data_IF_366259474012
#
_entry.id   IF_366259474012
#
_cell.length_a   1.000
_cell.length_b   1.000
_cell.length_c   1.000
_cell.angle_alpha   90.00
_cell.angle_beta   90.00
_cell.angle_gamma   90.00
#
_symmetry.space_group_name_H-M   'P 1'
#
loop_
_entity.id
_entity.type
_entity.pdbx_description
1 polymer ?
#
# COMPACT_ATOMS: atom_id res chain seq x y z
N UNK A 1 6.00 -20.67 -47.72
CA UNK A 1 5.39 -21.82 -46.54
C UNK A 1 6.60 -21.09 -45.10
N UNK A 2 5.89 -19.95 -45.06
CA UNK A 2 6.83 -19.12 -43.54
C UNK A 2 5.83 -18.62 -43.12
N UNK A 3 6.08 -19.01 -41.67
CA UNK A 3 4.94 -18.87 -40.32
C UNK A 3 5.31 -17.54 -39.68
N UNK A 4 4.62 -16.14 -39.96
CA UNK A 4 5.14 -15.51 -39.10
C UNK A 4 3.97 -15.40 -38.12
N UNK A 5 4.17 -16.13 -36.75
CA UNK A 5 4.54 -16.28 -35.41
C UNK A 5 4.42 -14.26 -34.84
N UNK A 6 3.45 -13.78 -35.02
CA UNK A 6 2.67 -12.38 -34.44
C UNK A 6 2.94 -12.42 -32.69
N UNK A 7 4.05 -11.52 -32.66
CA UNK A 7 4.63 -11.49 -31.02
C UNK A 7 2.94 -10.89 -29.85
N UNK A 8 2.36 -12.08 -29.33
CA UNK A 8 1.25 -11.74 -28.75
C UNK A 8 1.48 -10.43 -27.77
N UNK A 9 0.65 -9.41 -28.46
CA UNK A 9 0.87 -8.64 -27.45
C UNK A 9 -0.78 -8.77 -26.76
N UNK A 10 -0.11 -8.83 -25.31
CA UNK A 10 -1.29 -8.53 -24.24
C UNK A 10 -1.88 -7.23 -23.90
N UNK A 11 -2.51 -7.41 -24.95
CA UNK A 11 -3.60 -5.97 -25.16
C UNK A 11 -4.36 -6.63 -23.64
N UNK A 12 -4.23 -6.00 -22.69
CA UNK A 12 -5.54 -6.30 -21.93
C UNK A 12 -6.42 -5.16 -22.16
N UNK A 13 -7.39 -6.06 -22.58
CA UNK A 13 -8.53 -5.76 -23.19
C UNK A 13 -9.57 -5.27 -21.62
N UNK A 14 -9.61 -3.94 -21.68
CA UNK A 14 -10.76 -3.24 -20.76
C UNK A 14 -11.85 -4.13 -20.71
N UNK A 15 -11.78 -5.67 -20.13
CA UNK A 15 -13.14 -6.26 -19.84
C UNK A 15 -13.52 -5.35 -18.81
N UNK A 16 -14.92 -4.85 -19.23
CA UNK A 16 -16.08 -3.87 -18.44
C UNK A 16 -16.20 -4.70 -17.55
N UNK A 17 -16.13 -5.46 -15.96
CA UNK A 17 -16.45 -6.07 -15.06
C UNK A 17 -18.12 -5.84 -14.92
N UNK A 18 -19.29 -6.02 -16.17
CA UNK A 18 -20.91 -6.36 -15.86
C UNK A 18 -20.94 -7.10 -14.63
N UNK A 19 -21.87 -6.38 -13.56
CA UNK A 19 -22.36 -6.95 -12.90
C UNK A 19 -23.57 -8.15 -12.86
N UNK A 20 -23.04 -9.26 -12.42
CA UNK A 20 -23.67 -10.84 -12.77
C UNK A 20 -24.97 -10.31 -12.19
N UNK A 21 -26.16 -10.33 -12.97
CA UNK A 21 -27.35 -10.00 -12.59
C UNK A 21 -28.23 -11.41 -12.83
N UNK A 22 -28.95 -11.11 -11.53
CA UNK A 22 -29.91 -12.84 -11.30
C UNK A 22 -30.93 -12.21 -11.26
N UNK A 23 -32.16 -12.58 -11.92
CA UNK A 23 -33.66 -12.55 -11.71
C UNK A 23 -34.37 -13.37 -11.78
N UNK A 24 -35.18 -13.05 -10.54
CA UNK A 24 -35.74 -14.10 -9.78
C UNK A 24 -37.48 -13.76 -9.77
N UNK A 25 -38.55 -14.11 -10.26
CA UNK A 25 -39.56 -13.70 -10.16
C UNK A 25 -40.14 -13.61 -8.06
N UNK A 26 -39.34 -14.36 -7.58
CA UNK A 26 -40.07 -14.52 -6.26
C UNK A 26 -38.87 -13.88 -5.40
N UNK A 27 -37.77 -13.18 -5.68
CA UNK A 27 -36.51 -12.19 -5.44
C UNK A 27 -36.45 -11.17 -5.65
N UNK A 28 -36.83 -10.71 -6.86
CA UNK A 28 -36.49 -9.63 -7.73
C UNK A 28 -35.32 -9.47 -8.33
N UNK A 29 -34.32 -8.54 -8.44
CA UNK A 29 -32.92 -8.62 -9.19
C UNK A 29 -31.97 -8.47 -8.13
N UNK A 30 -31.01 -9.12 -8.43
CA UNK A 30 -29.85 -9.07 -7.53
C UNK A 30 -28.52 -8.78 -8.60
N UNK A 31 -27.78 -8.22 -8.68
CA UNK A 31 -26.62 -7.93 -8.44
C UNK A 31 -25.24 -7.84 -7.97
N UNK A 32 -24.64 -9.09 -8.36
CA UNK A 32 -23.48 -9.42 -7.72
C UNK A 32 -22.12 -9.01 -8.52
N UNK A 33 -20.80 -8.50 -7.80
CA UNK A 33 -19.80 -8.16 -8.17
C UNK A 33 -19.19 -9.69 -8.85
N UNK A 34 -18.54 -9.06 -10.52
CA UNK A 34 -18.52 -10.31 -11.21
C UNK A 34 -17.26 -10.73 -11.39
N UNK A 35 -16.25 -10.60 -9.80
CA UNK A 35 -14.74 -10.36 -9.61
C UNK A 35 -14.59 -10.67 -8.22
N UNK A 36 -13.69 -11.42 -7.76
CA UNK A 36 -12.58 -11.52 -6.39
C UNK A 36 -11.70 -10.26 -6.92
N UNK A 37 -11.72 -8.95 -5.54
CA UNK A 37 -10.60 -8.55 -5.41
C UNK A 37 -9.21 -9.08 -4.91
N UNK A 38 -8.16 -8.61 -4.65
CA UNK A 38 -7.08 -8.74 -3.41
C UNK A 38 -7.66 -8.77 -1.82
N UNK A 39 -8.51 -7.67 -1.73
CA UNK A 39 -8.55 -7.92 -0.90
C UNK A 39 -9.68 -8.85 -0.04
N UNK A 40 -10.51 -9.38 -1.14
CA UNK A 40 -11.44 -10.68 -0.42
C UNK A 40 -10.67 -11.70 -0.27
N UNK A 41 -9.46 -12.00 -0.95
CA UNK A 41 -9.25 -13.46 -0.07
C UNK A 41 -8.33 -12.85 0.96
N UNK A 42 -8.52 -11.80 1.85
CA UNK A 42 -8.05 -11.93 3.18
C UNK A 42 -9.34 -12.82 3.93
N UNK A 43 -9.83 -11.65 3.08
CA UNK A 43 -11.61 -12.32 4.09
C UNK A 43 -11.70 -13.75 3.86
N UNK A 44 -11.55 -14.01 2.42
CA UNK A 44 -11.88 -15.71 2.81
C UNK A 44 -10.63 -16.37 3.76
N UNK A 45 -9.47 -16.46 3.92
CA UNK A 45 -8.64 -17.05 4.81
C UNK A 45 -9.15 -16.50 6.09
N UNK A 46 -9.20 -15.79 6.46
CA UNK A 46 -9.97 -15.70 7.75
C UNK A 46 -11.06 -16.45 8.35
N UNK A 47 -11.74 -16.99 6.87
CA UNK A 47 -13.20 -17.49 7.37
C UNK A 47 -13.00 -19.44 7.23
N UNK A 48 -11.38 -19.42 6.33
CA UNK A 48 -10.97 -20.48 6.52
C UNK A 48 -10.19 -21.02 7.82
N UNK A 49 -9.47 -20.41 8.15
CA UNK A 49 -8.85 -20.37 9.90
C UNK A 49 -9.77 -20.64 10.46
N UNK A 50 -11.01 -19.63 10.79
CA UNK A 50 -11.79 -19.87 12.06
C UNK A 50 -12.96 -20.74 11.92
N UNK A 51 -13.18 -21.82 11.14
CA UNK A 51 -14.56 -22.38 10.42
C UNK A 51 -14.79 -23.27 11.62
N UNK A 52 -15.52 -23.26 12.39
CA UNK A 52 -17.27 -23.74 12.47
C UNK A 52 -18.20 -23.60 11.85
N UNK A 53 -18.07 -22.63 10.72
CA UNK A 53 -19.04 -22.25 10.32
C UNK A 53 -20.08 -22.80 9.29
N UNK A 54 -21.48 -23.35 9.38
CA UNK A 54 -22.14 -24.35 8.87
C UNK A 54 -21.51 -23.88 7.01
N UNK A 55 -21.76 -24.59 5.48
CA UNK A 55 -20.97 -24.46 4.37
C UNK A 55 -22.83 -23.47 3.76
N UNK A 56 -23.45 -23.76 4.00
CA UNK A 56 -24.63 -22.72 4.20
C UNK A 56 -24.54 -21.00 4.86
N UNK A 57 -23.98 -21.27 5.65
CA UNK A 57 -23.86 -19.98 6.55
C UNK A 57 -22.69 -18.86 5.39
N UNK A 58 -21.56 -20.24 5.50
CA UNK A 58 -20.47 -19.40 4.56
C UNK A 58 -21.20 -18.88 3.10
N UNK A 59 -22.12 -19.69 2.19
CA UNK A 59 -22.60 -18.77 1.13
C UNK A 59 -23.37 -17.61 1.51
N UNK A 60 -24.14 -18.08 2.27
CA UNK A 60 -24.69 -16.08 2.51
C UNK A 60 -23.73 -15.40 2.61
N UNK A 61 -22.88 -15.36 3.95
CA UNK A 61 -21.36 -14.22 3.30
C UNK A 61 -21.27 -14.00 2.11
N UNK A 62 -21.12 -15.05 1.65
CA UNK A 62 -20.02 -14.80 0.02
C UNK A 62 -21.37 -14.08 -0.63
N UNK A 63 -22.67 -14.19 -0.83
CA UNK A 63 -23.74 -13.18 -1.18
C UNK A 63 -23.37 -12.06 -0.65
N UNK A 64 -23.90 -11.75 1.10
CA UNK A 64 -24.07 -10.43 1.13
C UNK A 64 -22.50 -9.67 0.95
N UNK A 65 -21.06 -10.34 0.67
CA UNK A 65 -20.25 -9.63 0.49
C UNK A 65 -19.74 -8.87 -0.57
N UNK A 66 -20.29 -9.86 -1.85
CA UNK A 66 -20.64 -9.29 -2.98
C UNK A 66 -21.38 -8.64 -3.81
N UNK A 67 -22.70 -8.62 -3.62
CA UNK A 67 -23.53 -7.80 -4.09
C UNK A 67 -23.48 -6.16 -4.11
N UNK A 68 -23.63 -5.64 -4.69
CA UNK A 68 -23.49 -4.57 -5.84
C UNK A 68 -24.16 -3.42 -4.81
N UNK A 69 -25.34 -3.36 -4.62
CA UNK A 69 -26.21 -2.80 -4.13
C UNK A 69 -27.28 -3.20 -2.94
N UNK A 70 -27.42 -2.63 -1.45
CA UNK A 70 -27.88 -2.99 -0.86
C UNK A 70 -29.49 -3.57 -1.30
N UNK A 71 -30.07 -5.01 -1.21
CA UNK A 71 -30.55 -5.13 -0.93
C UNK A 71 -31.53 -5.23 0.27
N UNK A 72 -32.53 -5.05 0.40
CA UNK A 72 -33.60 -4.87 1.66
C UNK A 72 -33.74 -6.75 1.57
N UNK A 73 -33.66 -7.38 1.10
CA UNK A 73 -33.56 -9.29 0.73
C UNK A 73 -32.76 -9.51 1.89
N UNK A 74 -33.51 -10.40 2.74
CA UNK A 74 -32.91 -11.41 3.78
C UNK A 74 -32.61 -12.29 2.84
N UNK A 75 -31.78 -12.93 2.79
CA UNK A 75 -30.90 -14.12 1.92
C UNK A 75 -31.10 -15.59 3.10
N UNK A 76 -30.71 -14.93 4.17
CA UNK A 76 -31.49 -16.51 5.04
C UNK A 76 -32.73 -17.10 4.40
N UNK A 77 -33.58 -16.45 4.15
CA UNK A 77 -34.72 -16.89 3.82
C UNK A 77 -35.20 -17.15 2.78
N UNK A 78 -33.90 -17.21 1.85
CA UNK A 78 -34.26 -17.75 0.28
C UNK A 78 -33.75 -19.38 0.73
N UNK A 79 -34.63 -20.05 -0.38
CA UNK A 79 -34.62 -21.50 -0.56
C UNK A 79 -33.43 -22.05 -1.10
N UNK A 80 -32.55 -23.36 -0.44
CA UNK A 80 -31.75 -23.07 -1.12
C UNK A 80 -31.29 -23.86 -2.32
N UNK A 81 -32.17 -24.07 -3.10
CA UNK A 81 -32.31 -24.13 -4.98
C UNK A 81 -31.74 -23.09 -5.25
N UNK A 82 -32.67 -21.80 -4.77
CA UNK A 82 -32.19 -20.32 -5.42
C UNK A 82 -31.15 -19.71 -4.95
N UNK A 83 -30.56 -20.20 -3.96
CA UNK A 83 -29.30 -19.63 -3.46
C UNK A 83 -28.02 -19.92 -4.15
N UNK A 84 -27.91 -21.86 -4.37
CA UNK A 84 -27.26 -22.77 -4.99
C UNK A 84 -26.87 -21.92 -6.78
N UNK A 85 -27.94 -21.84 -7.14
CA UNK A 85 -28.39 -21.12 -8.68
C UNK A 85 -27.26 -20.09 -9.01
N UNK A 86 -27.50 -18.55 -7.61
CA UNK A 86 -27.76 -18.12 -7.67
C UNK A 86 -25.97 -17.73 -7.33
N UNK A 87 -25.09 -18.93 -6.37
CA UNK A 87 -24.04 -18.72 -6.39
C UNK A 87 -23.30 -19.89 -7.63
N UNK A 88 -23.40 -20.63 -8.13
CA UNK A 88 -23.20 -21.38 -9.53
C UNK A 88 -23.06 -20.32 -10.48
N UNK A 89 -23.78 -19.59 -10.74
CA UNK A 89 -24.04 -18.30 -11.50
C UNK A 89 -22.99 -16.87 -11.57
N UNK A 90 -22.49 -17.40 -9.98
CA UNK A 90 -21.26 -16.31 -9.73
C UNK A 90 -20.25 -16.81 -10.04
N UNK A 91 -19.93 -17.74 -9.51
CA UNK A 91 -18.70 -18.27 -9.42
C UNK A 91 -18.45 -18.80 -11.06
N UNK A 92 -18.99 -19.41 -11.93
CA UNK A 92 -18.84 -19.48 -13.19
C UNK A 92 -18.09 -17.89 -13.93
N UNK A 93 -18.62 -17.26 -13.43
CA UNK A 93 -17.85 -15.64 -13.78
C UNK A 93 -16.91 -15.29 -12.96
N UNK A 94 -17.41 -15.52 -12.04
CA UNK A 94 -16.17 -14.70 -10.96
C UNK A 94 -14.78 -15.19 -10.85
N UNK A 95 -14.56 -17.05 -10.86
CA UNK A 95 -13.90 -17.70 -10.78
C UNK A 95 -13.16 -17.76 -12.04
N UNK A 96 -13.79 -17.85 -13.26
CA UNK A 96 -13.40 -17.84 -14.57
C UNK A 96 -12.83 -19.44 -15.08
N UNK A 97 -13.50 -20.18 -14.18
CA UNK A 97 -12.90 -21.97 -14.27
C UNK A 97 -14.17 -22.78 -15.02
N UNK A 98 -15.34 -22.41 -15.39
CA UNK A 98 -16.02 -23.32 -16.05
C UNK A 98 -17.08 -24.18 -14.82
N UNK A 99 -16.77 -24.18 -13.74
CA UNK A 99 -16.58 -24.74 -12.68
C UNK A 99 -18.41 -25.07 -12.32
N UNK A 100 -18.81 -24.48 -12.79
CA UNK A 100 -20.36 -24.13 -12.39
C UNK A 100 -21.22 -25.28 -12.25
N UNK A 101 -21.13 -26.50 -12.78
CA UNK A 101 -21.65 -28.12 -13.45
C UNK A 101 -20.91 -28.89 -11.96
N UNK A 102 -19.73 -28.30 -11.57
CA UNK A 102 -19.41 -28.83 -9.74
C UNK A 102 -20.08 -28.64 -9.17
N UNK A 103 -20.73 -27.55 -8.21
CA UNK A 103 -20.90 -27.32 -7.28
C UNK A 103 -22.98 -27.81 -7.28
N UNK A 104 -22.81 -28.97 -7.10
CA UNK A 104 -23.97 -29.53 -6.22
C UNK A 104 -24.89 -28.99 -5.19
N UNK A 105 -23.74 -29.10 -4.34
CA UNK A 105 -23.84 -28.08 -2.81
C UNK A 105 -23.32 -27.11 -2.47
N UNK A 106 -23.86 -26.83 -0.90
CA UNK A 106 -23.36 -25.73 -0.10
C UNK A 106 -22.06 -25.66 0.09
N UNK A 107 -21.92 -26.91 0.78
CA UNK A 107 -20.06 -27.69 0.46
C UNK A 107 -19.10 -28.18 -1.04
N UNK A 108 -20.08 -28.13 -1.85
CA UNK A 108 -19.18 -27.93 -2.93
C UNK A 108 -18.43 -26.99 -3.29
N UNK A 109 -19.87 -25.69 -3.23
CA UNK A 109 -19.30 -24.54 -4.02
C UNK A 109 -17.74 -24.17 -2.72
N UNK A 110 -18.18 -24.30 -1.01
CA UNK A 110 -17.01 -23.70 -0.19
C UNK A 110 -15.74 -23.92 -0.59
N UNK A 111 -15.50 -25.34 -1.16
CA UNK A 111 -14.16 -26.44 -1.84
C UNK A 111 -13.67 -25.69 -2.33
N UNK A 112 -14.80 -25.63 -3.64
CA UNK A 112 -14.62 -24.86 -5.01
C UNK A 112 -13.62 -23.30 -4.85
N UNK A 113 -14.78 -22.63 -4.13
CA UNK A 113 -13.89 -21.42 -3.66
C UNK A 113 -12.75 -21.35 -2.89
N UNK A 114 -12.25 -22.54 -1.71
CA UNK A 114 -10.99 -22.18 -1.44
C UNK A 114 -9.96 -23.13 -2.36
N UNK A 115 -10.74 -24.14 -2.99
CA UNK A 115 -9.53 -24.23 -3.55
C UNK A 115 -9.10 -23.56 -4.99
N UNK A 116 -9.53 -22.40 -5.41
CA UNK A 116 -9.49 -21.85 -6.21
C UNK A 116 -8.24 -20.33 -5.83
N UNK A 117 -8.56 -20.04 -3.93
CA UNK A 117 -7.89 -18.81 -3.63
C UNK A 117 -6.32 -19.60 -3.24
N UNK A 118 -6.49 -20.95 -3.02
CA UNK A 118 -5.51 -21.85 -3.02
C UNK A 118 -4.15 -22.04 -4.19
N UNK A 119 -4.85 -21.88 -5.46
CA UNK A 119 -4.34 -22.18 -6.53
C UNK A 119 -3.68 -20.47 -7.10
N UNK A 120 -4.73 -19.65 -6.77
CA UNK A 120 -4.98 -18.22 -7.42
C UNK A 120 -3.30 -17.84 -6.13
N UNK A 121 -2.77 -18.42 -4.68
CA UNK A 121 -2.05 -17.97 -3.76
C UNK A 121 -0.64 -18.37 -4.24
N UNK A 122 -0.58 -19.68 -4.89
CA UNK A 122 0.15 -20.78 -5.42
C UNK A 122 0.85 -20.16 -6.68
N UNK A 123 -0.56 -19.24 -7.42
CA UNK A 123 0.41 -18.90 -8.56
C UNK A 123 0.92 -17.79 -8.57
N UNK A 124 0.31 -16.99 -7.34
CA UNK A 124 1.36 -15.59 -7.16
C UNK A 124 2.98 -15.86 -6.21
N UNK A 125 2.47 -17.13 -5.71
CA UNK A 125 4.11 -17.15 -4.99
C UNK A 125 5.00 -17.96 -5.68
N UNK A 126 4.77 -18.33 -7.14
CA UNK A 126 5.36 -18.85 -8.08
C UNK A 126 5.58 -17.64 -8.70
N UNK A 127 5.02 -16.60 -9.14
CA UNK A 127 5.44 -15.37 -9.69
C UNK A 127 6.25 -14.95 -9.35
N UNK A 128 6.04 -15.00 -7.97
CA UNK A 128 7.04 -13.92 -6.98
C UNK A 128 8.24 -14.27 -6.71
N UNK A 129 8.03 -16.06 -6.48
CA UNK A 129 9.50 -16.83 -6.67
C UNK A 129 10.15 -16.55 -7.92
N UNK A 130 9.80 -16.43 -8.87
CA UNK A 130 10.05 -16.45 -10.20
C UNK A 130 10.76 -15.07 -10.20
N UNK A 131 9.86 -13.81 -9.62
CA UNK A 131 10.43 -12.57 -10.18
C UNK A 131 11.93 -12.77 -9.26
N UNK A 132 11.54 -13.42 -7.56
CA UNK A 132 13.22 -13.33 -6.55
C UNK A 132 14.18 -13.70 -7.38
N UNK A 133 13.77 -15.14 -7.75
CA UNK A 133 14.82 -15.47 -8.76
C UNK A 133 15.34 -14.80 -10.15
N UNK A 134 14.73 -14.40 -10.42
CA UNK A 134 14.94 -13.39 -11.48
C UNK A 134 15.83 -12.12 -10.84
N UNK A 135 15.50 -11.57 -9.95
CA UNK A 135 16.14 -10.88 -9.13
C UNK A 135 17.27 -11.00 -8.50
N UNK A 136 17.37 -12.07 -7.55
CA UNK A 136 18.51 -12.84 -7.08
C UNK A 136 19.96 -13.23 -8.14
N UNK A 137 19.46 -13.70 -9.57
CA UNK A 137 20.50 -14.21 -10.67
C UNK A 137 20.65 -12.82 -10.82
N UNK A 138 19.60 -12.23 -11.24
CA UNK A 138 20.10 -10.54 -11.67
C UNK A 138 21.27 -9.76 -10.84
N UNK A 139 20.95 -9.94 -9.30
CA UNK A 139 21.61 -9.45 -8.50
C UNK A 139 22.89 -10.39 -8.78
N UNK A 140 23.44 -11.03 -8.81
CA UNK A 140 24.07 -12.29 -8.49
C UNK A 140 25.23 -12.08 -9.74
N UNK A 141 24.34 -12.23 -10.94
CA UNK A 141 24.94 -11.74 -12.06
C UNK A 141 25.76 -10.11 -12.35
N UNK A 142 25.11 -9.45 -11.45
CA UNK A 142 25.71 -7.78 -11.32
C UNK A 142 26.50 -7.90 -10.39
N UNK A 143 26.44 -8.37 -9.51
CA UNK A 143 27.69 -9.12 -8.19
C UNK A 143 28.43 -9.37 -8.90
N UNK A 144 28.73 -10.59 -9.43
CA UNK A 144 29.96 -11.26 -10.39
C UNK A 144 30.63 -10.25 -11.39
N UNK A 145 29.83 -9.36 -11.81
CA UNK A 145 30.11 -8.78 -12.80
C UNK A 145 31.25 -7.35 -11.85
N UNK A 146 30.67 -7.00 -10.97
CA UNK A 146 30.94 -5.68 -10.13
C UNK A 146 32.16 -6.05 -9.01
N UNK A 147 32.00 -7.30 -8.53
CA UNK A 147 33.16 -7.77 -7.66
C UNK A 147 34.50 -7.78 -8.27
N UNK A 148 34.48 -7.83 -9.03
CA UNK A 148 35.88 -7.89 -9.89
C UNK A 148 36.35 -6.49 -10.00
N UNK A 149 35.57 -5.90 -10.30
CA UNK A 149 35.40 -3.69 -10.58
C UNK A 149 35.78 -3.43 -8.89
N UNK A 150 35.15 -3.59 -7.94
CA UNK A 150 35.49 -3.06 -6.38
C UNK A 150 36.83 -3.30 -6.18
N UNK A 151 37.26 -4.32 -6.48
CA UNK A 151 38.51 -4.61 -5.71
C UNK A 151 39.78 -3.39 -6.76
N UNK A 152 39.09 -3.22 -7.80
CA UNK A 152 40.20 -2.11 -8.85
C UNK A 152 39.79 -0.65 -8.67
N UNK A 153 38.57 -0.38 -8.24
CA UNK A 153 37.99 0.85 -8.50
C UNK A 153 38.45 1.36 -7.13
N UNK A 154 38.66 1.13 -6.00
CA UNK A 154 38.59 2.17 -4.91
C UNK A 154 39.78 2.64 -5.07
N UNK A 155 40.77 2.41 -5.66
CA UNK A 155 42.24 2.97 -5.50
C UNK A 155 41.95 3.93 -7.25
N UNK A 156 41.14 4.32 -8.05
CA UNK A 156 41.45 5.09 -9.14
C UNK A 156 40.16 6.26 -9.37
N UNK A 157 38.72 5.96 -8.57
CA UNK A 157 37.58 6.56 -8.70
C UNK A 157 37.68 8.08 -8.77
N UNK A 158 38.74 9.11 -8.69
CA UNK A 158 38.21 10.54 -9.15
C UNK A 158 37.73 10.93 -10.59
N UNK A 159 38.85 10.37 -11.36
CA UNK A 159 38.64 10.70 -12.61
C UNK A 159 38.36 9.65 -14.07
N UNK A 160 37.67 8.54 -13.77
CA UNK A 160 37.45 7.68 -15.07
C UNK A 160 36.03 6.91 -15.23
N UNK A 161 34.86 7.78 -14.45
CA UNK A 161 33.34 6.96 -14.44
C UNK A 161 32.90 7.78 -16.29
N UNK A 162 34.00 8.09 -16.92
CA UNK A 162 33.43 8.63 -17.86
C UNK A 162 34.10 7.54 -18.98
N UNK A 163 35.27 7.03 -19.01
CA UNK A 163 36.22 6.10 -19.46
C UNK A 163 35.73 4.62 -19.27
N UNK A 164 35.04 4.55 -18.19
CA UNK A 164 34.66 3.11 -17.51
C UNK A 164 33.56 2.62 -18.44
N UNK A 165 32.93 3.77 -18.48
CA UNK A 165 31.23 3.52 -19.58
C UNK A 165 31.45 2.86 -20.99
N UNK A 166 32.52 3.54 -21.35
CA UNK A 166 33.18 3.32 -22.49
C UNK A 166 33.83 2.02 -22.96
N UNK A 167 34.59 2.01 -21.85
CA UNK A 167 35.27 0.57 -21.61
C UNK A 167 34.52 -0.63 -21.47
N UNK A 168 33.21 -0.62 -20.75
CA UNK A 168 32.62 -1.58 -20.67
C UNK A 168 31.68 -2.13 -21.86
N UNK A 169 31.71 -0.85 -22.62
CA UNK A 169 30.59 -1.57 -24.08
C UNK A 169 31.73 -2.13 -24.72
N UNK A 170 33.20 -1.21 -24.78
CA UNK A 170 34.11 -2.43 -25.81
C UNK A 170 34.84 -2.94 -25.32
N UNK A 171 34.85 -3.79 -24.47
CA UNK A 171 35.01 -5.04 -23.72
C UNK A 171 34.00 -5.99 -24.05
N UNK A 172 32.84 -5.93 -24.18
CA UNK A 172 31.60 -7.05 -24.25
C UNK A 172 31.57 -7.00 -25.79
N UNK A 173 32.09 -5.85 -26.44
CA UNK A 173 32.78 -6.10 -27.97
C UNK A 173 33.23 -7.49 -28.47
N UNK A 174 34.59 -7.60 -27.53
CA UNK A 174 35.58 -8.64 -28.00
C UNK A 174 35.64 -9.68 -27.15
N UNK A 175 34.48 -10.17 -26.46
CA UNK A 175 34.51 -11.65 -25.69
C UNK A 175 33.89 -12.98 -26.69
N UNK A 176 34.48 -12.41 -28.18
CA UNK A 176 33.68 -13.21 -28.97
C UNK A 176 33.25 -15.30 -28.98
N UNK A 177 34.04 -15.56 -27.70
CA UNK A 177 33.79 -16.62 -27.62
C UNK A 177 32.16 -16.97 -26.47
N UNK A 178 32.01 -15.99 -25.68
CA UNK A 178 30.42 -15.61 -24.96
C UNK A 178 28.98 -15.54 -25.37
N UNK A 179 29.70 -14.27 -27.53
CA UNK A 179 28.71 -14.17 -27.87
C UNK A 179 27.55 -15.11 -28.53
N UNK A 180 28.56 -16.52 -28.95
CA UNK A 180 27.95 -17.45 -30.03
C UNK A 180 26.79 -18.15 -29.12
N UNK A 181 26.55 -18.52 -27.58
CA UNK A 181 25.88 -18.99 -26.86
C UNK A 181 25.41 -19.04 -26.17
N UNK A 182 25.52 -18.12 -25.44
CA UNK A 182 24.66 -16.96 -24.27
C UNK A 182 23.83 -15.88 -24.88
N UNK A 183 24.55 -14.96 -25.64
CA UNK A 183 23.83 -13.90 -26.28
C UNK A 183 22.50 -14.15 -26.92
N UNK A 184 22.34 -14.80 -27.57
CA UNK A 184 20.36 -15.65 -28.35
C UNK A 184 19.40 -16.26 -27.58
N UNK A 185 20.31 -16.14 -25.87
CA UNK A 185 19.07 -16.71 -25.17
C UNK A 185 19.07 -15.58 -24.23
N UNK A 186 19.87 -14.89 -23.76
CA UNK A 186 19.29 -13.68 -22.93
C UNK A 186 18.71 -12.90 -24.08
N UNK A 187 17.51 -12.57 -23.27
CA UNK A 187 16.19 -11.59 -23.41
C UNK A 187 17.30 -10.13 -23.47
N UNK A 188 17.04 -10.06 -24.82
CA UNK A 188 17.78 -8.57 -24.99
C UNK A 188 18.10 -7.47 -24.04
N UNK A 189 19.35 -7.66 -23.64
CA UNK A 189 19.93 -7.13 -22.16
C UNK A 189 19.92 -5.79 -22.57
N UNK A 190 19.63 -5.19 -23.86
CA UNK A 190 18.94 -3.52 -24.43
C UNK A 190 17.71 -3.56 -23.82
N UNK A 191 16.92 -4.44 -24.16
CA UNK A 191 15.54 -4.12 -23.10
C UNK A 191 14.93 -3.83 -22.20
N UNK A 192 15.80 -4.73 -21.37
CA UNK A 192 15.78 -5.16 -19.78
C UNK A 192 16.40 -3.40 -19.19
N UNK A 193 17.56 -3.37 -19.89
CA UNK A 193 18.16 -1.80 -18.91
C UNK A 193 17.08 -0.83 -19.56
N UNK A 194 16.64 -0.82 -21.05
CA UNK A 194 15.60 0.10 -21.36
C UNK A 194 14.17 0.33 -20.40
N UNK A 195 13.96 -1.20 -20.20
CA UNK A 195 12.78 -1.52 -18.84
C UNK A 195 12.93 -0.72 -17.77
N UNK A 196 14.39 -1.11 -17.20
CA UNK A 196 14.54 -0.77 -15.79
C UNK A 196 14.89 1.36 -15.99
N UNK A 197 15.82 1.86 -16.55
CA UNK A 197 15.45 3.28 -16.88
C UNK A 197 14.54 3.39 -16.91
N UNK A 198 13.54 3.15 -17.71
CA UNK A 198 11.82 3.92 -18.14
C UNK A 198 11.14 3.68 -16.85
N UNK A 199 11.56 2.45 -15.56
CA UNK A 199 10.81 2.20 -14.54
C UNK A 199 11.07 3.36 -13.30
N UNK A 200 12.34 3.40 -13.85
CA UNK A 200 13.05 4.32 -12.51
C UNK A 200 12.66 5.70 -12.85
N UNK A 201 12.98 6.10 -14.10
CA UNK A 201 12.35 7.34 -14.74
C UNK A 201 10.88 7.84 -14.43
N UNK A 202 9.93 6.52 -14.35
CA UNK A 202 8.18 7.01 -14.21
C UNK A 202 8.09 7.45 -12.77
N UNK A 203 8.78 6.05 -12.10
CA UNK A 203 8.70 6.09 -10.55
C UNK A 203 9.47 7.20 -9.59
N UNK A 204 10.43 8.14 -10.52
CA UNK A 204 10.84 9.46 -9.86
C UNK A 204 10.29 10.36 -10.42
N UNK A 205 9.40 10.73 -11.67
CA UNK A 205 8.84 11.61 -12.21
C UNK A 205 7.45 11.55 -11.51
N UNK A 206 6.88 10.50 -10.60
CA UNK A 206 5.69 10.12 -9.91
C UNK A 206 5.85 10.42 -8.72
N UNK A 207 7.34 10.10 -7.80
CA UNK A 207 7.46 10.89 -6.63
C UNK A 207 7.90 12.40 -6.59
N UNK A 208 8.64 13.24 -7.22
CA UNK A 208 8.35 14.69 -7.58
C UNK A 208 6.91 15.48 -7.88
N UNK A 209 5.66 14.22 -8.70
CA UNK A 209 4.75 14.90 -8.92
C UNK A 209 3.69 14.26 -7.40
N UNK A 210 4.22 13.67 -6.39
CA UNK A 210 3.42 13.42 -5.05
C UNK A 210 3.90 14.86 -3.95
N UNK A 211 5.36 15.03 -4.02
CA UNK A 211 6.60 15.94 -3.31
C UNK A 211 5.49 17.50 -3.54
N UNK A 212 5.24 17.44 -5.31
CA UNK A 212 4.74 18.95 -5.71
C UNK A 212 3.18 18.70 -5.13
N UNK A 213 2.84 17.99 -5.02
CA UNK A 213 1.21 17.48 -4.53
C UNK A 213 1.17 17.56 -3.65
N UNK A 214 1.74 17.57 -2.49
CA UNK A 214 2.35 17.56 -1.35
C UNK A 214 2.39 16.38 -0.29
N UNK A 215 2.03 15.21 -1.20
CA UNK A 215 1.47 13.59 -0.78
C UNK A 215 2.74 12.96 -1.05
N UNK A 216 4.03 12.57 -0.36
CA UNK A 216 5.18 12.30 -0.90
C UNK A 216 4.63 10.95 0.27
N UNK A 217 4.64 11.38 1.41
CA UNK A 217 4.24 10.09 2.47
C UNK A 217 3.32 9.54 2.51
N UNK A 218 2.28 9.47 1.32
CA UNK A 218 1.47 9.01 1.00
C UNK A 218 1.65 7.59 -0.44
N UNK A 219 3.13 7.74 -0.71
CA UNK A 219 3.31 7.01 -2.19
C UNK A 219 3.11 5.43 -1.54
N UNK A 220 3.44 4.77 -0.60
CA UNK A 220 3.01 3.57 -0.17
C UNK A 220 1.92 3.22 -0.16
N UNK A 221 0.72 3.80 -0.46
CA UNK A 221 -1.01 4.18 -0.28
C UNK A 221 -1.30 3.42 -2.02
N UNK A 222 -0.34 4.43 -2.99
CA UNK A 222 -0.55 3.82 -3.98
C UNK A 222 -0.28 3.21 -4.85
N UNK A 223 -1.37 2.58 -5.91
CA UNK A 223 -0.65 1.10 -6.43
C UNK A 223 0.03 1.69 -7.43
N UNK A 224 0.90 0.59 -8.26
CA UNK A 224 2.25 1.17 -9.66
C UNK A 224 0.74 1.59 -10.18
N UNK A 225 -0.02 0.96 -10.60
CA UNK A 225 -1.35 0.87 -11.51
C UNK A 225 -1.63 2.63 -12.16
N UNK A 226 -1.81 2.87 -10.61
CA UNK A 226 -2.38 4.11 -10.85
C UNK A 226 -1.22 5.37 -11.17
N UNK A 227 0.35 4.84 -10.41
CA UNK A 227 1.21 5.56 -11.34
C UNK A 227 1.62 5.91 -12.99
N UNK A 228 1.38 5.10 -13.31
CA UNK A 228 1.52 4.87 -14.56
C UNK A 228 0.49 5.35 -15.82
N UNK A 229 -0.89 5.52 -15.22
CA UNK A 229 -2.02 6.09 -16.05
C UNK A 229 -1.93 7.44 -15.31
N UNK A 230 -1.72 8.15 -14.32
CA UNK A 230 -1.08 9.42 -13.49
C UNK A 230 -0.38 10.29 -14.67
N UNK A 231 0.73 9.74 -14.83
CA UNK A 231 1.77 10.24 -15.98
C UNK A 231 1.49 10.57 -17.12
N UNK A 232 0.20 9.93 -17.62
CA UNK A 232 -0.66 9.87 -18.59
C UNK A 232 -1.53 10.78 -19.03
N UNK A 233 -2.06 11.47 -17.57
CA UNK A 233 -2.79 12.80 -17.75
C UNK A 233 -1.79 14.42 -17.91
N UNK A 234 -2.42 14.52 -18.24
CA UNK A 234 -1.84 16.40 -18.43
C UNK A 234 -1.33 16.98 -17.33
N UNK A 235 -0.07 17.33 -17.21
CA UNK A 235 0.91 18.06 -15.94
C UNK A 235 -0.26 18.98 -15.43
N UNK A 236 -0.55 19.87 -16.07
CA UNK A 236 -1.47 20.69 -15.22
C UNK A 236 -2.93 20.24 -14.44
N UNK A 237 -2.87 18.79 -14.64
CA UNK A 237 -4.11 18.16 -14.15
C UNK A 237 -3.80 17.16 -12.77
N UNK A 238 -2.81 16.75 -13.20
CA UNK A 238 -2.05 15.32 -11.79
C UNK A 238 -2.41 16.14 -10.53
N UNK A 239 -2.05 16.89 -9.74
CA UNK A 239 -2.01 17.19 -8.73
C UNK A 239 -3.65 16.93 -8.65
N UNK A 240 -5.06 17.65 -9.15
CA UNK A 240 -5.83 17.12 -8.73
C UNK A 240 -6.65 16.08 -8.87
N UNK A 241 -6.13 14.94 -9.76
CA UNK A 241 -6.32 14.06 -9.60
C UNK A 241 -5.74 13.02 -9.08
N UNK A 242 -4.66 13.21 -8.06
CA UNK A 242 -3.59 12.65 -7.30
C UNK A 242 -4.83 12.67 -5.90
N UNK A 243 -5.14 14.05 -5.94
CA UNK A 243 -6.11 14.38 -4.51
C UNK A 243 -7.59 14.03 -4.74
N UNK A 244 -8.15 13.76 -5.64
CA UNK A 244 -9.04 13.12 -6.12
C UNK A 244 -9.28 11.51 -5.69
N UNK A 245 -7.88 10.94 -6.42
CA UNK A 245 -7.75 9.70 -6.12
C UNK A 245 -7.72 9.17 -4.09
N UNK A 246 -6.58 9.94 -4.19
CA UNK A 246 -6.49 9.77 -2.39
C UNK A 246 -7.77 9.82 -1.33
N UNK A 247 -8.67 11.31 -1.79
CA UNK A 247 -10.09 11.35 -1.19
C UNK A 247 -10.51 10.10 -1.37
N UNK A 248 -11.16 9.61 -2.52
CA UNK A 248 -11.69 8.00 -2.94
C UNK A 248 -11.42 7.55 -1.87
N UNK A 249 -9.71 6.82 -1.62
CA UNK A 249 -9.40 6.03 -1.14
C UNK A 249 -9.95 6.11 0.43
N UNK A 250 -9.47 7.33 0.97
CA UNK A 250 -9.75 8.12 2.50
C UNK A 250 -11.39 8.34 3.12
N UNK A 251 -12.14 8.50 1.98
CA UNK A 251 -13.46 7.74 2.03
C UNK A 251 -13.83 6.62 2.02
N UNK A 252 -13.15 5.37 1.34
CA UNK A 252 -13.68 4.06 1.43
C UNK A 252 -14.00 3.57 2.38
N UNK A 253 -14.97 2.52 2.68
CA UNK A 253 -14.94 1.67 4.04
C UNK A 253 -13.67 1.01 4.44
N UNK A 254 -13.28 0.38 3.30
CA UNK A 254 -12.01 -0.24 3.34
C UNK A 254 -10.89 0.26 4.26
N UNK A 255 -10.53 1.35 3.77
CA UNK A 255 -9.81 2.28 4.16
C UNK A 255 -10.51 2.62 5.75
N UNK A 256 -11.54 2.75 6.18
CA UNK A 256 -12.12 2.98 7.76
C UNK A 256 -11.53 1.92 8.33
N UNK A 257 -11.96 0.48 7.68
CA UNK A 257 -11.71 -0.53 8.69
C UNK A 257 -9.91 -1.09 8.84
N UNK A 258 -9.39 -0.56 7.84
CA UNK A 258 -7.66 -0.43 8.09
C UNK A 258 -7.31 0.08 9.29
N UNK A 259 -7.89 1.59 8.72
CA UNK A 259 -7.67 2.60 10.16
C UNK A 259 -8.36 1.97 11.63
N UNK A 260 -9.74 1.32 11.67
CA UNK A 260 -9.65 0.39 12.71
C UNK A 260 -8.91 -0.73 13.40
N UNK A 261 -8.16 -1.38 12.58
CA UNK A 261 -7.20 -2.12 12.98
C UNK A 261 -6.24 -1.73 13.18
N UNK A 262 -5.47 -0.47 12.72
CA UNK A 262 -4.32 -0.12 12.98
C UNK A 262 -4.31 0.37 14.41
N UNK A 263 -5.67 1.29 15.21
CA UNK A 263 -5.78 1.65 16.05
C UNK A 263 -6.79 0.15 17.13
N UNK A 264 -7.05 -0.87 16.80
CA UNK A 264 -7.34 -1.51 18.21
C UNK A 264 -5.90 -2.15 18.78
N UNK A 265 -4.93 -1.88 18.24
CA UNK A 265 -3.54 -2.32 19.05
C UNK A 265 -3.50 -1.61 20.52
N UNK A 266 -3.00 -2.16 21.02
CA UNK A 266 -3.41 -1.65 22.81
C UNK A 266 -2.83 -0.29 23.01
N UNK A 267 -1.51 0.42 22.52
CA UNK A 267 -1.02 1.20 22.62
C UNK A 267 -2.23 2.65 21.36
N UNK A 268 -2.83 2.58 20.84
CA UNK A 268 -3.53 3.46 20.25
C UNK A 268 -4.82 3.30 20.51
N UNK A 269 -5.58 2.49 20.97
CA UNK A 269 -6.84 2.12 21.49
C UNK A 269 -7.27 2.87 21.99
N UNK A 270 -6.67 3.82 22.73
CA UNK A 270 -7.78 4.87 23.73
C UNK A 270 -7.65 6.01 22.76
N UNK A 271 -7.32 5.86 21.43
CA UNK A 271 -7.17 7.43 20.66
C UNK A 271 -8.36 6.80 19.65
N UNK A 272 -8.93 5.54 19.38
CA UNK A 272 -10.24 5.20 18.09
C UNK A 272 -11.04 5.81 18.55
N UNK A 273 -11.76 6.53 19.38
CA UNK A 273 -12.79 6.97 20.00
C UNK A 273 -12.93 8.50 18.95
N UNK A 274 -12.03 9.03 18.99
CA UNK A 274 -11.60 10.38 18.33
C UNK A 274 -11.34 10.19 16.90
N UNK A 275 -10.36 9.76 16.67
CA UNK A 275 -10.04 9.04 15.62
C UNK A 275 -11.58 8.71 14.43
N UNK A 276 -12.25 7.73 14.99
CA UNK A 276 -13.84 7.22 14.10
C UNK A 276 -14.60 8.82 13.72
N UNK A 277 -14.60 9.26 15.18
CA UNK A 277 -15.74 10.90 14.63
C UNK A 277 -14.69 11.52 14.03
N UNK A 278 -13.65 11.32 13.75
CA UNK A 278 -12.39 12.85 12.73
C UNK A 278 -12.78 12.40 11.36
N UNK A 279 -12.85 10.74 11.17
CA UNK A 279 -13.08 9.94 10.11
C UNK A 279 -14.35 10.35 9.48
N UNK A 280 -15.48 9.94 10.19
CA UNK A 280 -16.42 10.26 10.08
C UNK A 280 -17.11 11.57 9.46
N UNK A 281 -15.89 12.37 10.06
CA UNK A 281 -16.56 13.78 9.74
C UNK A 281 -15.62 14.14 8.59
N UNK A 282 -14.27 13.46 7.96
CA UNK A 282 -13.84 13.59 6.53
C UNK A 282 -14.66 13.09 5.45
N UNK A 283 -15.27 11.91 6.14
CA UNK A 283 -16.39 11.34 5.44
C UNK A 283 -17.41 12.37 4.46
N UNK A 284 -18.16 12.75 5.58
CA UNK A 284 -19.17 13.57 5.38
C UNK A 284 -18.51 15.35 5.17
N UNK A 285 -17.66 15.59 4.45
CA UNK A 285 -16.87 16.72 3.82
C UNK A 285 -16.89 17.42 5.57
N UNK A 286 -16.87 17.36 6.50
CA UNK A 286 -17.10 18.44 7.17
C UNK A 286 -15.55 18.71 8.03
N UNK A 287 -14.51 19.05 6.66
CA UNK A 287 -12.85 19.31 7.29
C UNK A 287 -12.47 19.79 8.14
N UNK A 288 -13.19 21.15 8.75
CA UNK A 288 -13.15 21.86 9.82
C UNK A 288 -13.35 21.19 11.34
N UNK A 289 -13.86 20.08 11.08
CA UNK A 289 -13.88 19.25 12.34
C UNK A 289 -12.65 18.08 12.48
N UNK A 290 -12.54 17.72 11.56
CA UNK A 290 -11.42 16.39 11.20
C UNK A 290 -9.95 16.88 11.21
N UNK A 291 -9.83 17.97 10.60
CA UNK A 291 -8.10 18.44 10.19
C UNK A 291 -7.24 18.14 11.98
N UNK A 292 -8.44 19.33 12.75
CA UNK A 292 -7.27 19.38 13.78
C UNK A 292 -7.55 18.41 14.98
N UNK A 293 -8.56 17.25 15.01
CA UNK A 293 -8.52 15.76 15.40
C UNK A 293 -7.48 15.12 14.85
N UNK A 294 -6.86 15.04 13.24
CA UNK A 294 -6.08 14.19 12.70
C UNK A 294 -4.91 14.91 13.17
N UNK A 295 -4.23 16.15 12.85
CA UNK A 295 -3.22 16.47 13.71
C UNK A 295 -2.95 16.62 14.91
N UNK A 296 -3.82 16.53 15.84
CA UNK A 296 -3.62 16.33 17.34
C UNK A 296 -3.43 14.66 17.40
N UNK A 297 -3.85 14.12 16.80
CA UNK A 297 -3.75 12.44 16.62
C UNK A 297 -2.21 12.20 15.74
N UNK A 298 -1.97 12.49 14.72
CA UNK A 298 -0.41 12.42 14.54
C UNK A 298 0.79 13.06 15.53
N UNK A 299 0.58 13.99 15.82
CA UNK A 299 1.15 14.49 17.33
C UNK A 299 1.48 13.39 18.02
N UNK A 300 0.53 12.71 18.75
CA UNK A 300 0.33 11.76 19.53
C UNK A 300 0.86 10.88 19.32
N UNK A 301 0.83 10.11 18.00
CA UNK A 301 1.70 8.61 17.36
C UNK A 301 3.05 9.25 17.20
N UNK A 302 3.07 10.13 16.79
CA UNK A 302 4.67 9.90 16.92
C UNK A 302 5.52 10.41 17.98
N UNK A 303 4.34 10.60 18.93
CA UNK A 303 5.20 10.68 20.76
C UNK A 303 4.94 9.46 20.96
N UNK A 304 4.30 8.33 20.58
CA UNK A 304 4.30 6.67 21.06
C UNK A 304 5.95 6.20 20.51
N UNK A 305 5.73 6.65 19.18
CA UNK A 305 6.87 6.34 18.08
C UNK A 305 8.45 7.01 18.44
N UNK A 306 8.73 7.85 19.51
CA UNK A 306 9.75 8.26 20.29
C UNK A 306 10.18 7.64 21.20
N UNK A 307 8.90 7.59 21.83
CA UNK A 307 8.84 6.43 23.25
C UNK A 307 9.36 5.20 23.22
N UNK A 308 8.70 4.48 21.96
CA UNK A 308 8.96 3.19 21.89
C UNK A 308 10.32 3.05 21.09
N UNK A 309 11.20 3.37 20.78
CA UNK A 309 12.04 3.69 20.34
C UNK A 309 13.52 4.22 21.00
N UNK A 310 12.99 4.43 22.07
CA UNK A 310 13.75 4.95 23.44
C UNK A 310 14.51 5.97 22.92
N UNK A 311 13.99 6.86 22.38
CA UNK A 311 14.19 8.25 21.89
C UNK A 311 13.45 9.31 23.04
N UNK A 312 12.64 9.01 23.89
CA UNK A 312 11.65 9.88 24.90
C UNK A 312 11.40 8.99 25.66
N UNK A 313 10.64 9.54 26.98
CA UNK A 313 9.83 9.00 27.81
C UNK A 313 8.71 9.88 28.19
N UNK A 314 7.89 9.38 29.01
CA UNK A 314 6.78 9.84 29.74
C UNK A 314 7.13 9.65 31.14
N UNK A 315 6.55 10.92 31.66
CA UNK A 315 6.46 11.19 33.44
C UNK A 315 5.39 11.77 33.30
N UNK A 316 4.11 11.59 34.53
CA UNK A 316 2.96 11.98 34.65
C UNK A 316 2.68 12.36 33.23
N UNK A 317 2.44 13.91 32.65
CA UNK A 317 1.94 14.43 31.40
C UNK A 317 2.39 15.31 30.61
N UNK A 318 4.08 14.80 30.80
CA UNK A 318 5.08 15.41 30.01
C UNK A 318 6.00 14.66 29.52
N UNK A 319 6.29 14.64 28.24
CA UNK A 319 7.91 14.00 27.84
C UNK A 319 8.82 14.27 27.86
N UNK A 320 10.12 13.63 27.20
CA UNK A 320 11.26 14.22 28.23
C UNK A 320 12.47 13.56 26.83
N UNK A 321 13.48 14.36 26.20
CA UNK A 321 14.24 13.37 25.64
C UNK A 321 15.28 12.31 26.06
N UNK A 322 15.65 11.55 25.80
CA UNK A 322 16.61 10.74 26.41
C UNK A 322 17.30 10.49 25.18
N UNK A 323 18.62 10.46 25.65
CA UNK A 323 19.73 10.40 24.94
C UNK A 323 20.57 9.20 25.89
N UNK A 324 21.20 8.20 24.44
CA UNK A 324 21.73 6.51 25.24
C UNK A 324 20.57 6.28 26.16
N UNK A 325 19.13 6.07 26.54
CA UNK A 325 18.63 5.31 27.30
C UNK A 325 18.48 6.52 28.39
N UNK A 326 19.33 7.49 28.84
CA UNK A 326 19.09 8.00 29.75
C UNK A 326 18.59 9.43 29.51
N UNK A 327 17.78 10.35 30.51
CA UNK A 327 17.09 11.75 30.31
C UNK A 327 18.24 12.40 29.67
N UNK A 328 17.89 13.22 28.22
CA UNK A 328 19.13 14.26 28.32
C UNK A 328 18.45 15.87 28.55
N UNK A 329 20.20 16.36 29.16
CA UNK A 329 20.07 17.47 30.18
C UNK A 329 20.37 18.40 29.01
N UNK A 330 19.95 19.66 29.61
CA UNK A 330 21.16 21.07 28.89
C UNK A 330 22.11 21.16 29.87
N UNK A 331 22.64 22.44 29.33
CA UNK A 331 24.04 22.60 29.90
C UNK A 331 23.53 23.70 31.33
N UNK A 332 22.66 23.06 31.81
CA UNK A 332 22.43 23.95 33.41
C UNK A 332 21.59 22.34 33.78
N UNK A 333 22.33 21.78 33.33
CA UNK A 333 21.54 20.03 34.49
C UNK A 333 19.89 19.93 34.15
N UNK A 334 18.90 20.61 33.84
CA UNK A 334 17.61 20.80 33.48
C UNK A 334 17.63 19.22 31.97
N UNK A 335 16.57 18.72 33.12
CA UNK A 335 16.09 17.50 31.69
C UNK A 335 15.09 18.58 30.63
N UNK A 336 15.81 17.87 29.57
CA UNK A 336 15.30 18.78 28.13
C UNK A 336 13.61 18.36 28.12
N UNK A 337 12.69 18.77 28.26
CA UNK A 337 11.49 18.23 27.83
C UNK A 337 11.01 18.89 26.11
N UNK A 338 10.02 17.90 25.59
CA UNK A 338 9.81 17.79 24.50
C UNK A 338 8.02 18.24 24.47
N UNK A 339 8.01 19.91 24.84
CA UNK A 339 6.63 20.03 24.63
C UNK A 339 5.81 20.49 23.47
N UNK A 340 6.41 20.61 22.57
CA UNK A 340 5.83 20.78 21.08
C UNK A 340 6.59 19.77 20.02
N UNK A 341 5.62 19.98 18.77
CA UNK A 341 6.18 18.95 17.59
C UNK A 341 7.28 19.53 17.48
N UNK A 342 7.98 20.48 17.56
CA UNK A 342 8.77 21.12 16.77
C UNK A 342 10.08 20.47 17.53
N UNK A 343 9.87 20.58 19.20
CA UNK A 343 11.07 20.23 19.79
C UNK A 343 11.37 18.59 19.65
N UNK A 344 10.11 17.49 19.46
CA UNK A 344 10.45 16.00 19.28
C UNK A 344 10.63 15.76 17.89
N UNK A 345 10.34 17.00 17.31
CA UNK A 345 11.31 16.64 15.32
C UNK A 345 12.55 16.93 15.34
N UNK A 346 12.96 18.08 15.99
CA UNK A 346 14.36 18.61 15.94
C UNK A 346 15.22 16.94 16.51
N UNK A 347 14.44 16.67 18.24
CA UNK A 347 14.97 15.55 18.83
C UNK A 347 15.35 14.43 17.97
N UNK A 348 13.90 13.98 16.92
CA UNK A 348 14.23 13.43 16.17
C UNK A 348 15.05 13.09 14.95
N UNK A 349 15.63 14.53 14.90
CA UNK A 349 16.71 14.45 13.49
C UNK A 349 17.54 13.35 13.75
N UNK A 350 18.18 12.84 12.60
CA UNK A 350 19.50 11.78 12.69
C UNK A 350 19.12 10.44 13.01
N UNK A 351 17.46 10.03 13.69
CA UNK A 351 17.69 8.86 13.78
C UNK A 351 16.36 8.14 13.35
N UNK A 352 15.96 8.61 12.31
CA UNK A 352 15.02 8.04 11.27
C UNK A 352 15.95 8.41 9.58
N UNK A 353 16.96 8.86 9.75
CA UNK A 353 17.52 9.04 8.25
C UNK A 353 17.95 8.01 7.55
N UNK A 354 17.76 6.49 7.73
CA UNK A 354 17.76 5.12 7.16
C UNK A 354 16.43 5.01 6.66
N UNK A 355 15.31 5.24 7.25
CA UNK A 355 13.79 5.14 7.24
C UNK A 355 13.36 6.12 6.57
N UNK A 356 13.40 6.04 5.42
CA UNK A 356 12.86 7.21 3.99
C UNK A 356 10.71 7.58 4.46
N UNK A 357 10.32 6.38 4.77
CA UNK A 357 9.04 7.14 5.01
C UNK A 357 8.75 7.23 6.41
N UNK A 358 9.39 7.62 7.55
CA UNK A 358 9.32 8.29 8.55
C UNK A 358 10.12 9.61 8.58
N UNK A 359 11.17 9.96 7.76
CA UNK A 359 12.20 10.93 7.25
C UNK A 359 10.98 11.80 6.49
N UNK A 360 10.33 11.46 5.80
CA UNK A 360 9.06 12.15 4.72
C UNK A 360 8.17 12.46 5.42
N UNK A 361 7.60 11.66 6.44
CA UNK A 361 6.77 11.69 7.06
C UNK A 361 6.59 12.73 8.23
N UNK A 362 8.25 12.86 9.02
CA UNK A 362 8.15 13.10 9.62
C UNK A 362 8.72 14.97 9.30
N UNK A 363 9.10 14.92 7.99
CA UNK A 363 9.38 16.28 7.11
C UNK A 363 7.75 16.99 7.13
N UNK A 364 7.02 16.24 6.28
CA UNK A 364 5.65 16.75 6.14
C UNK A 364 4.84 17.23 7.43
N UNK A 365 5.08 16.82 8.56
CA UNK A 365 4.34 16.96 9.91
C UNK A 365 5.15 18.17 10.28
N UNK A 366 6.76 18.65 10.37
CA UNK A 366 7.04 19.77 10.70
C UNK A 366 6.93 21.19 9.66
N UNK A 367 6.90 20.75 7.95
CA UNK A 367 7.64 21.87 7.39
C UNK A 367 6.43 22.18 7.01
N UNK A 368 5.46 21.14 6.74
CA UNK A 368 3.51 21.84 6.57
C UNK A 368 2.86 22.18 7.51
N UNK A 369 2.76 21.36 8.42
CA UNK A 369 2.19 21.34 9.59
C UNK A 369 1.96 22.15 10.68
N UNK A 370 3.37 21.89 10.97
CA UNK A 370 3.62 22.93 12.33
C UNK A 370 3.53 24.36 12.93
N UNK A 371 3.83 25.17 11.84
CA UNK A 371 3.34 26.22 11.59
C UNK A 371 1.65 26.52 11.56
N UNK A 372 1.15 25.60 10.01
CA UNK A 372 -0.36 26.07 10.42
C UNK A 372 -1.12 25.04 11.83
N UNK A 373 -0.54 24.46 12.21
CA UNK A 373 -1.85 23.71 13.18
C UNK A 373 -1.38 24.64 14.13
N UNK A 374 -0.44 24.75 15.12
CA UNK A 374 -1.23 26.04 16.02
C UNK A 374 -2.01 27.05 15.90
N UNK A 375 -1.67 27.43 14.40
CA UNK A 375 -2.94 28.87 13.70
C UNK A 375 -4.09 28.13 13.60
N UNK A 376 -4.13 26.67 13.33
CA UNK A 376 -5.81 26.02 12.91
C UNK A 376 -6.14 26.02 14.39
N UNK A 377 -5.14 25.04 15.71
CA UNK A 377 -5.79 24.92 16.94
C UNK A 377 -6.30 26.28 17.52
N UNK A 378 -5.45 27.29 17.79
CA UNK A 378 -6.18 28.71 18.19
C UNK A 378 -6.75 29.21 17.59
N UNK A 379 -7.46 28.91 16.15
CA UNK A 379 -8.53 29.47 15.18
C UNK A 379 -7.97 31.16 14.56
N UNK A 380 -6.41 31.52 14.17
CA UNK A 380 -6.22 32.28 13.63
C UNK A 380 -5.80 32.03 12.27
N UNK A 381 -6.03 30.95 12.05
CA UNK A 381 -6.09 30.30 9.93
C UNK A 381 -7.69 29.48 10.40
N UNK A 382 -8.48 30.32 9.86
CA UNK A 382 -10.29 29.88 9.57
C UNK A 382 -10.21 29.31 7.98
N UNK A 383 -10.05 29.62 6.85
CA UNK A 383 -9.90 28.67 5.77
C UNK A 383 -9.25 27.37 5.40
N UNK A 384 -9.04 26.62 6.83
CA UNK A 384 -8.17 25.20 6.80
C UNK A 384 -9.40 24.13 5.79
N UNK A 385 -10.20 24.64 6.16
CA UNK A 385 -11.03 23.47 5.86
C UNK A 385 -11.28 22.79 4.65
N UNK A 386 -10.49 22.65 3.84
CA UNK A 386 -10.21 21.76 2.64
C UNK A 386 -10.38 20.51 2.43
N UNK A 387 -10.60 19.82 1.42
CA UNK A 387 -10.27 18.36 1.42
C UNK A 387 -9.17 17.56 0.87
N UNK A 388 -8.26 18.31 0.56
CA UNK A 388 -7.27 18.20 0.58
C UNK A 388 -5.82 18.29 1.85
N UNK A 389 -6.29 18.83 2.65
CA UNK A 389 -5.81 19.23 3.99
C UNK A 389 -6.08 18.14 4.58
N UNK A 390 -7.53 17.82 4.62
CA UNK A 390 -7.77 16.93 5.42
C UNK A 390 -7.58 15.44 5.06
N UNK A 391 -7.32 14.67 3.91
CA UNK A 391 -6.79 13.79 2.92
C UNK A 391 -5.33 13.81 3.74
N UNK A 392 -4.63 15.01 3.71
CA UNK A 392 -2.96 14.73 3.68
C UNK A 392 -2.73 14.40 5.21
N UNK A 393 -3.25 14.78 6.13
CA UNK A 393 -3.71 14.56 7.75
C UNK A 393 -4.12 13.05 7.84
N UNK A 394 -5.10 13.13 7.44
CA UNK A 394 -5.39 11.78 7.53
C UNK A 394 -4.42 10.88 7.49
N UNK A 395 -4.02 10.73 6.29
CA UNK A 395 -3.08 9.84 5.34
C UNK A 395 -1.34 9.53 6.52
N UNK A 396 -1.24 10.76 6.68
CA UNK A 396 -0.18 11.29 7.74
C UNK A 396 -0.48 10.50 8.96
N UNK A 397 -1.75 10.36 9.39
CA UNK A 397 -1.77 9.63 10.80
C UNK A 397 -1.73 8.40 10.46
N UNK A 398 -2.37 7.76 9.12
CA UNK A 398 -2.01 6.20 8.70
C UNK A 398 -1.04 5.73 8.93
N UNK A 399 0.03 6.69 7.97
CA UNK A 399 1.29 5.93 8.05
C UNK A 399 2.20 5.81 8.96
N UNK A 400 1.70 7.16 9.95
CA UNK A 400 2.72 6.91 11.30
C UNK A 400 2.12 5.46 12.28
N UNK A 401 0.59 5.91 11.98
CA UNK A 401 -0.04 4.10 12.84
C UNK A 401 0.61 3.05 12.31
N UNK A 402 1.02 2.75 11.15
CA UNK A 402 1.41 1.74 10.04
C UNK A 402 2.99 1.85 10.63
N UNK A 403 3.85 2.63 10.91
CA UNK A 403 5.00 2.26 11.28
C UNK A 403 4.86 1.88 12.67
N UNK A 404 4.53 2.72 13.06
CA UNK A 404 4.61 2.15 14.53
C UNK A 404 4.13 0.96 15.23
N UNK A 405 3.17 0.37 14.38
CA UNK A 405 2.56 -0.87 14.44
C UNK A 405 4.27 -2.12 13.94
N UNK A 406 4.36 -1.99 12.81
CA UNK A 406 5.95 -2.56 12.64
C UNK A 406 6.71 -2.72 13.62
N UNK A 407 7.01 -1.55 14.15
CA UNK A 407 8.16 -1.62 15.45
C UNK A 407 7.33 -2.22 16.33
N UNK A 408 6.47 -2.41 17.21
CA UNK A 408 5.85 -3.17 18.09
C UNK A 408 6.23 -4.41 17.07
N UNK A 409 5.43 -5.11 16.17
CA UNK A 409 5.57 -6.25 15.71
C UNK A 409 6.92 -6.49 15.89
N UNK A 410 8.09 -6.29 15.44
CA UNK A 410 9.80 -6.48 15.90
C UNK A 410 9.64 -6.65 17.08
N UNK A 411 9.33 -5.72 17.81
CA UNK A 411 9.79 -5.59 19.29
C UNK A 411 9.14 -6.71 20.23
N UNK A 412 8.14 -7.17 19.68
CA UNK A 412 7.30 -8.77 20.08
C UNK A 412 8.22 -10.43 19.66
N UNK A 413 9.16 -9.94 19.00
CA UNK A 413 9.79 -10.98 17.81
C UNK A 413 11.09 -10.90 19.26
N UNK A 414 11.59 -10.06 19.74
CA UNK A 414 12.96 -10.33 20.67
C UNK A 414 12.70 -10.98 21.95
#
# INVERSE_FOLDING_TARGET
MESNSNPSTLVLRKESHKPIVFRSKRYGTVKLQSFIRWGDSKFFLTYQRESNLDSREFTLQIINRFVLQPSNEDFSTWNDRSLLLLVRKWADKALKDDISEEIKSFDDFRKTVFKHIDNTNESIKESLRGISEITTNQAKAISNILSPLTTQVISSLSSQISSIVAGAVSALSSATIIQSSLIPKLPDLKNIFAFVEQATRETNEFLNLLEKSEYEHAAVILEDRFTKELLKVRPDRQQAVITKKLMGITTDYEFANEMERLFSISQLRGRWTAMKQALLAHQTHQYFVSIPVFLAQAEGIFTELLVMRNLAYKEKNKVFALKDGSPKKNIKEKIIGLNTLNEKVVHAKGHFDDEKIIRITVDTLVGRFTSKRNDILHGRINNYGNAKTSTQTLLLVFTLAGVLESDLNDTNKQ
#
